data_IF_728086003826
#
_entry.id   IF_728086003826
#
_cell.length_a   1.000
_cell.length_b   1.000
_cell.length_c   1.000
_cell.angle_alpha   90.00
_cell.angle_beta   90.00
_cell.angle_gamma   90.00
#
_symmetry.space_group_name_H-M   'P 1'
#
loop_
_entity.id
_entity.type
_entity.pdbx_description
1 polymer ?
#
# COMPACT_ATOMS: atom_id res chain seq x y z
N UNK A 1 12.49 9.20 -15.48
CA UNK A 1 11.75 8.93 -16.33
C UNK A 1 10.47 10.22 -17.50
N UNK A 2 9.86 10.30 -18.33
CA UNK A 2 8.98 10.65 -18.86
C UNK A 2 7.70 10.37 -18.42
N UNK A 3 6.86 11.10 -18.38
CA UNK A 3 5.52 11.19 -18.41
C UNK A 3 4.94 10.54 -19.77
N UNK A 4 4.16 9.57 -18.89
CA UNK A 4 3.52 8.46 -19.91
C UNK A 4 4.47 7.34 -20.25
N UNK A 5 5.22 6.99 -19.62
CA UNK A 5 6.27 6.10 -19.61
C UNK A 5 5.64 4.52 -18.85
N UNK A 6 5.62 3.28 -19.43
CA UNK A 6 4.69 2.20 -19.04
C UNK A 6 6.07 1.75 -18.03
N UNK A 7 6.74 0.97 -16.81
CA UNK A 7 6.89 0.35 -16.47
C UNK A 7 6.08 -0.73 -15.49
N UNK A 8 7.48 -1.66 -15.35
CA UNK A 8 7.23 -2.66 -14.49
C UNK A 8 8.21 -2.32 -13.14
N UNK A 9 7.30 -2.48 -12.49
CA UNK A 9 7.77 -2.10 -10.85
C UNK A 9 7.41 -3.43 -9.61
N UNK A 10 8.48 -3.55 -9.23
CA UNK A 10 8.40 -4.35 -8.23
C UNK A 10 8.72 -3.33 -6.89
N UNK A 11 7.55 -3.56 -5.99
CA UNK A 11 7.85 -2.62 -4.94
C UNK A 11 6.97 -3.16 -3.57
N UNK A 12 7.46 -2.78 -2.98
CA UNK A 12 7.66 -3.44 -1.16
C UNK A 12 7.22 -1.92 -0.02
N UNK A 13 5.71 -2.04 -0.10
CA UNK A 13 4.58 -0.92 0.59
C UNK A 13 5.12 -1.49 2.38
N UNK A 14 5.16 -0.33 3.13
CA UNK A 14 5.33 -0.82 4.71
C UNK A 14 4.19 0.35 5.27
N UNK A 15 3.85 -0.10 6.20
CA UNK A 15 3.68 1.30 7.27
C UNK A 15 5.00 2.21 8.10
N UNK A 16 5.36 3.36 7.66
CA UNK A 16 6.40 4.35 8.68
C UNK A 16 5.90 3.55 9.62
N UNK A 17 5.29 4.03 10.33
CA UNK A 17 5.33 3.82 12.15
C UNK A 17 5.16 2.49 12.62
N UNK A 18 4.92 1.58 12.33
CA UNK A 18 5.20 0.04 12.91
C UNK A 18 6.08 -0.74 12.14
N UNK A 19 6.14 -0.57 10.59
CA UNK A 19 7.22 -1.09 9.84
C UNK A 19 6.29 -2.42 9.36
N UNK A 20 5.01 -3.04 9.57
CA UNK A 20 4.30 -4.16 9.00
C UNK A 20 4.23 -3.67 7.39
N UNK A 21 4.27 -4.82 6.87
CA UNK A 21 4.67 -4.75 5.69
C UNK A 21 2.45 -5.04 4.87
N UNK A 22 2.45 -3.73 4.48
CA UNK A 22 0.62 -3.80 3.67
C UNK A 22 0.50 -4.14 2.17
N UNK A 23 1.72 -4.39 1.76
CA UNK A 23 1.17 -4.75 0.07
C UNK A 23 3.04 -5.12 -0.20
N UNK A 24 2.88 -5.92 -1.33
CA UNK A 24 4.56 -6.38 -2.11
C UNK A 24 4.53 -7.05 -3.27
N UNK A 25 4.72 -6.98 -3.98
CA UNK A 25 5.02 -7.76 -5.10
C UNK A 25 5.53 -9.02 -5.43
N UNK A 26 6.60 -9.04 -4.47
CA UNK A 26 7.50 -10.06 -4.17
C UNK A 26 6.39 -11.56 -3.55
N UNK A 27 7.04 -12.62 -4.04
CA UNK A 27 6.33 -13.73 -3.40
C UNK A 27 7.02 -14.26 -2.36
N UNK A 28 8.58 -14.10 -2.30
CA UNK A 28 9.62 -14.08 -1.12
C UNK A 28 9.55 -13.62 0.23
N UNK A 29 9.31 -11.82 0.17
CA UNK A 29 8.71 -10.87 0.79
C UNK A 29 7.50 -11.16 1.46
N UNK A 30 6.79 -11.65 0.56
CA UNK A 30 5.34 -12.13 1.48
C UNK A 30 5.01 -13.38 2.28
N UNK A 31 6.04 -14.01 2.17
CA UNK A 31 6.36 -15.40 2.81
C UNK A 31 6.88 -15.26 4.60
N UNK A 32 7.80 -13.78 3.84
CA UNK A 32 8.97 -13.59 4.75
C UNK A 32 7.93 -12.97 6.34
N UNK A 33 6.71 -11.98 5.84
CA UNK A 33 6.25 -11.31 6.58
C UNK A 33 4.54 -12.18 6.40
N UNK A 34 4.28 -13.37 6.74
CA UNK A 34 2.93 -13.95 6.73
C UNK A 34 2.21 -13.18 5.73
N UNK A 35 2.29 -12.68 5.06
CA UNK A 35 1.28 -12.19 4.23
C UNK A 35 0.64 -12.48 3.20
N UNK A 36 1.67 -13.54 2.87
CA UNK A 36 1.64 -14.60 1.92
C UNK A 36 -0.20 -14.84 1.90
N UNK A 37 -0.62 -15.09 0.36
CA UNK A 37 -2.08 -15.00 -0.48
C UNK A 37 -1.83 -16.30 -1.26
N UNK A 38 -2.82 -17.14 -0.79
CA UNK A 38 -2.29 -18.97 -1.49
C UNK A 38 -2.96 -18.64 -2.60
N UNK A 39 -2.31 -18.72 -4.14
CA UNK A 39 -3.17 -18.27 -5.81
C UNK A 39 -3.14 -17.03 -5.77
N UNK A 40 -2.71 -16.21 -5.12
CA UNK A 40 -2.15 -14.63 -5.79
C UNK A 40 -0.83 -14.87 -6.70
N UNK A 41 -0.88 -14.53 -8.10
CA UNK A 41 0.18 -13.96 -8.25
C UNK A 41 1.00 -13.08 -8.70
N UNK A 42 2.27 -13.42 -7.63
CA UNK A 42 3.08 -12.15 -7.75
C UNK A 42 3.71 -12.09 -8.70
N UNK A 43 3.09 -10.61 -9.67
CA UNK A 43 3.81 -9.94 -10.68
C UNK A 43 4.25 -8.87 -10.29
N UNK A 44 5.28 -8.31 -10.97
CA UNK A 44 5.53 -6.92 -11.41
C UNK A 44 4.24 -5.48 -11.50
N UNK A 45 4.15 -4.66 -10.79
CA UNK A 45 2.71 -3.57 -10.97
C UNK A 45 3.35 -3.18 -12.45
N UNK A 46 2.82 -3.54 -13.39
CA UNK A 46 2.41 -2.48 -14.33
C UNK A 46 1.80 -1.08 -14.90
N UNK A 47 2.54 -0.07 -14.41
CA UNK A 47 2.07 1.32 -14.70
C UNK A 47 2.57 2.51 -15.18
N UNK A 48 1.80 3.48 -15.19
CA UNK A 48 2.05 4.44 -16.11
C UNK A 48 2.56 6.05 -15.24
N UNK A 49 3.81 6.11 -15.90
CA UNK A 49 4.67 7.28 -14.84
C UNK A 49 3.74 8.49 -15.27
N UNK A 50 3.56 9.13 -14.07
CA UNK A 50 2.16 10.66 -14.14
C UNK A 50 1.07 10.32 -14.67
N UNK A 51 0.32 9.22 -14.36
CA UNK A 51 -0.80 9.05 -14.77
C UNK A 51 -2.37 8.92 -13.91
N UNK A 52 -1.59 9.41 -12.65
CA UNK A 52 -2.52 10.25 -11.33
C UNK A 52 -3.53 9.16 -10.70
N UNK A 53 -3.18 7.62 -11.23
CA UNK A 53 -3.84 6.54 -10.78
C UNK A 53 -2.72 5.68 -9.56
N UNK A 54 -1.71 6.49 -8.79
CA UNK A 54 -1.00 5.90 -8.05
C UNK A 54 -0.99 6.85 -6.77
N UNK A 55 -0.30 6.59 -6.13
CA UNK A 55 0.18 7.20 -4.70
C UNK A 55 1.44 8.53 -5.19
N UNK A 56 0.54 10.03 -4.96
CA UNK A 56 1.64 11.13 -5.58
C UNK A 56 3.07 11.17 -5.23
N UNK A 57 3.49 10.70 -3.84
CA UNK A 57 4.50 10.40 -3.68
C UNK A 57 5.44 9.24 -4.27
N UNK A 58 4.88 8.51 -4.84
CA UNK A 58 5.07 7.34 -5.30
C UNK A 58 5.31 7.33 -6.87
N UNK A 59 4.53 8.20 -7.26
CA UNK A 59 4.61 8.84 -8.77
C UNK A 59 5.90 9.64 -8.94
N UNK A 60 6.26 10.73 -8.03
CA UNK A 60 6.94 11.59 -8.03
C UNK A 60 8.27 10.90 -7.81
N UNK A 61 8.74 9.86 -6.76
CA UNK A 61 9.56 9.09 -6.80
C UNK A 61 10.13 8.39 -8.08
N UNK A 62 8.78 7.39 -8.68
CA UNK A 62 9.17 7.20 -10.20
C UNK A 62 9.47 8.20 -11.00
N UNK A 63 9.05 9.13 -11.04
CA UNK A 63 10.20 10.05 -12.16
C UNK A 63 11.35 10.21 -11.79
N UNK A 64 11.57 10.19 -10.28
CA UNK A 64 12.80 10.95 -10.22
C UNK A 64 13.94 9.51 -9.90
N UNK A 65 13.55 8.24 -10.03
CA UNK A 65 14.19 7.13 -10.04
C UNK A 65 14.77 6.46 -11.37
N UNK A 66 15.66 5.88 -11.25
CA UNK A 66 16.56 5.27 -12.01
C UNK A 66 16.13 4.04 -12.63
N UNK A 67 15.93 3.55 -13.70
CA UNK A 67 16.23 2.02 -13.78
C UNK A 67 16.68 1.10 -13.32
N UNK A 68 16.53 0.30 -12.95
CA UNK A 68 17.32 -0.98 -11.85
C UNK A 68 18.16 -0.33 -11.07
N UNK A 69 17.59 0.32 -10.33
CA UNK A 69 18.17 0.87 -8.98
C UNK A 69 16.92 0.65 -7.59
N UNK A 70 17.16 0.02 -6.57
CA UNK A 70 15.99 0.09 -5.94
C UNK A 70 16.44 1.61 -5.02
N UNK A 71 15.19 2.31 -4.68
CA UNK A 71 14.99 3.49 -4.13
C UNK A 71 14.29 3.11 -2.99
N UNK A 72 14.61 3.03 -1.68
CA UNK A 72 13.48 3.11 -0.74
C UNK A 72 13.55 4.46 0.17
N UNK A 73 11.84 5.06 -0.40
CA UNK A 73 11.48 6.05 0.40
C UNK A 73 10.56 6.22 1.21
N UNK A 74 10.21 7.18 2.24
CA UNK A 74 9.64 7.65 3.26
C UNK A 74 8.69 8.58 2.91
N UNK A 75 7.03 8.13 2.48
CA UNK A 75 5.35 9.22 1.84
C UNK A 75 5.12 9.55 3.10
N UNK A 76 4.96 10.95 2.88
CA UNK A 76 4.11 11.90 3.87
C UNK A 76 2.58 11.10 3.88
N UNK A 77 2.14 11.48 5.00
CA UNK A 77 0.47 11.12 5.23
C UNK A 77 -0.55 11.55 3.94
N UNK A 78 0.05 13.00 3.72
CA UNK A 78 -0.52 14.33 3.16
C UNK A 78 -0.15 13.59 1.41
N UNK A 79 0.90 13.27 0.98
CA UNK A 79 0.90 12.14 -0.24
C UNK A 79 1.10 11.23 -0.88
N UNK A 80 0.66 10.28 0.34
CA UNK A 80 0.28 8.83 0.38
C UNK A 80 -1.27 8.73 0.22
N UNK A 81 -1.92 8.13 1.20
CA UNK A 81 -3.32 7.97 1.01
C UNK A 81 -4.08 9.24 2.00
N UNK A 82 -3.57 10.65 2.48
CA UNK A 82 -3.86 11.43 2.96
C UNK A 82 -4.13 11.86 4.45
N UNK A 83 -4.51 12.36 5.34
CA UNK A 83 -4.03 12.65 6.50
C UNK A 83 -5.42 11.73 7.14
N UNK A 84 -5.06 11.27 8.63
CA UNK A 84 -6.15 10.39 8.77
C UNK A 84 -7.24 11.75 9.47
N UNK A 85 -8.84 11.51 8.30
CA UNK A 85 -9.79 12.45 9.00
C UNK A 85 -10.53 12.09 9.69
N UNK A 86 -10.52 12.91 10.82
CA UNK A 86 -11.25 12.32 12.10
C UNK A 86 -12.90 12.57 11.97
N UNK A 87 -13.29 13.10 10.89
CA UNK A 87 -14.78 13.05 10.19
C UNK A 87 -15.02 11.20 9.74
N UNK A 88 -13.98 10.29 9.43
CA UNK A 88 -14.23 9.67 8.69
C UNK A 88 -14.11 8.02 10.29
N UNK A 89 -13.90 8.87 11.21
CA UNK A 89 -13.90 7.89 12.79
C UNK A 89 -15.68 7.90 13.62
N UNK A 90 -16.15 7.07 13.26
CA UNK A 90 -16.78 6.69 13.81
C UNK A 90 -16.94 6.30 15.07
N UNK A 91 -17.72 6.69 16.19
CA UNK A 91 -17.42 5.72 17.97
C UNK A 91 -18.48 5.13 17.37
N UNK A 92 -19.16 3.58 17.55
CA UNK A 92 -20.08 3.28 17.91
C UNK A 92 -20.09 2.54 19.15
N UNK A 93 -21.63 2.29 20.03
CA UNK A 93 -21.49 1.15 21.41
C UNK A 93 -21.22 -0.21 20.57
N UNK A 94 -20.88 -0.87 21.70
CA UNK A 94 -20.39 -2.08 21.90
C UNK A 94 -21.45 -3.30 21.24
N UNK A 95 -22.61 -2.45 21.98
CA UNK A 95 -23.96 -3.29 21.52
C UNK A 95 -24.29 -3.31 19.75
N UNK A 96 -24.30 -2.00 19.26
CA UNK A 96 -24.43 -1.94 18.47
C UNK A 96 -23.75 -2.89 17.21
N UNK A 97 -22.32 -2.63 17.84
CA UNK A 97 -20.87 -3.79 16.77
C UNK A 97 -21.51 -4.86 16.95
N UNK A 98 -21.75 -5.59 18.37
CA UNK A 98 -22.28 -7.08 18.50
C UNK A 98 -23.54 -7.69 17.52
N UNK A 99 -24.34 -6.50 16.96
CA UNK A 99 -25.33 -6.68 16.23
C UNK A 99 -24.83 -6.75 14.92
N UNK A 100 -23.79 -6.13 14.55
CA UNK A 100 -23.06 -6.64 13.04
C UNK A 100 -22.33 -7.33 12.94
N UNK A 101 -21.28 -7.69 13.82
CA UNK A 101 -20.62 -8.93 13.82
C UNK A 101 -21.06 -10.02 13.46
N UNK A 102 -20.18 -10.86 12.53
CA UNK A 102 -20.95 -12.02 12.08
C UNK A 102 -20.31 -13.28 13.19
N UNK A 103 -19.40 -12.96 14.06
CA UNK A 103 -19.33 -13.76 15.43
C UNK A 103 -19.04 -12.78 16.31
N UNK A 104 -19.97 -12.85 17.38
CA UNK A 104 -19.81 -11.75 18.20
C UNK A 104 -18.77 -12.19 19.61
N UNK A 105 -18.45 -13.70 19.59
CA UNK A 105 -17.71 -14.14 20.69
C UNK A 105 -15.93 -14.00 20.22
N UNK A 106 -15.84 -13.53 19.08
CA UNK A 106 -14.50 -13.62 18.26
C UNK A 106 -13.71 -11.81 18.52
N UNK A 107 -14.78 -10.79 19.30
CA UNK A 107 -14.21 -10.03 19.54
C UNK A 107 -13.31 -9.70 20.80
#
# INVERSE_FOLDING_TARGET
>A
MDEGTIVHVDYDLYYAESGDLVETTREETAKEHDVHQEGREYTPLVCVVGSGNLIAGFEESLLSAKPNKDVSIEIAAADAYGEKDPDQIETISIDKLVRHVRDPKSL
#
